data_IF_083093054112
#
_entry.id   IF_083093054112
#
_cell.length_a   1.000
_cell.length_b   1.000
_cell.length_c   1.000
_cell.angle_alpha   90.00
_cell.angle_beta   90.00
_cell.angle_gamma   90.00
#
_symmetry.space_group_name_H-M   'P 1'
#
loop_
_entity.id
_entity.type
_entity.pdbx_description
1 polymer ?
#
# COMPACT_ATOMS: atom_id res chain seq x y z
N UNK A 1 -16.57 8.71 22.48
CA UNK A 1 -15.39 9.01 21.97
C UNK A 1 -15.42 9.92 20.81
N UNK A 2 -15.09 11.09 20.72
CA UNK A 2 -15.22 11.81 19.45
C UNK A 2 -14.17 10.99 18.39
N UNK A 3 -14.90 10.31 17.17
CA UNK A 3 -14.01 9.47 16.04
C UNK A 3 -13.33 11.26 15.70
N UNK A 4 -12.50 10.28 14.92
CA UNK A 4 -11.24 11.26 14.06
C UNK A 4 -12.12 10.99 12.17
N UNK A 5 -12.77 12.15 11.64
CA UNK A 5 -13.33 11.85 10.40
C UNK A 5 -11.97 11.80 9.40
N UNK A 6 -11.84 10.20 8.74
CA UNK A 6 -10.73 10.25 7.81
C UNK A 6 -11.63 9.78 6.56
N UNK A 7 -10.57 10.41 5.27
CA UNK A 7 -10.99 9.85 3.99
C UNK A 7 -9.77 9.36 3.29
N UNK A 8 -10.06 8.39 2.83
CA UNK A 8 -9.01 7.32 2.53
C UNK A 8 -8.91 7.39 0.91
N UNK A 9 -8.15 7.69 0.09
CA UNK A 9 -8.05 7.31 -1.70
C UNK A 9 -7.51 6.60 -1.96
N UNK A 10 -8.12 5.34 -2.42
CA UNK A 10 -7.19 4.15 -2.88
C UNK A 10 -7.15 4.01 -3.97
N UNK A 11 -6.18 4.88 -4.46
CA UNK A 11 -5.89 4.76 -5.95
C UNK A 11 -4.93 3.61 -6.79
N UNK A 12 -5.10 3.25 -7.92
CA UNK A 12 -4.09 1.98 -8.40
C UNK A 12 -2.50 2.42 -8.32
N UNK A 13 -2.00 3.85 -7.80
CA UNK A 13 -0.81 4.18 -8.39
C UNK A 13 -0.27 4.81 -7.17
N UNK A 14 -1.35 5.57 -6.07
CA UNK A 14 -1.21 6.19 -4.66
C UNK A 14 -2.27 5.88 -3.83
N UNK A 15 -1.83 5.51 -2.44
CA UNK A 15 -3.17 5.61 -1.18
C UNK A 15 -2.56 7.24 -0.47
N UNK A 16 -3.89 8.11 -0.39
CA UNK A 16 -3.74 9.02 0.40
C UNK A 16 -4.70 8.94 1.69
N UNK A 17 -4.00 9.26 2.29
CA UNK A 17 -5.30 9.49 3.75
C UNK A 17 -5.24 10.86 4.27
N UNK A 18 -6.37 11.38 4.48
CA UNK A 18 -6.48 12.91 4.71
C UNK A 18 -7.10 12.79 6.09
N UNK A 19 -7.18 13.47 6.66
CA UNK A 19 -7.85 13.67 8.27
C UNK A 19 -8.44 15.23 8.55
N UNK A 20 -9.51 15.18 8.87
CA UNK A 20 -10.25 16.26 8.71
C UNK A 20 -9.45 17.42 9.72
N UNK A 21 -9.22 18.67 9.17
CA UNK A 21 -8.48 20.05 10.10
C UNK A 21 -6.87 19.42 10.08
N UNK A 22 -6.34 18.32 9.47
CA UNK A 22 -4.86 18.34 9.31
C UNK A 22 -4.31 18.02 8.01
N UNK A 23 -5.69 17.90 7.50
CA UNK A 23 -4.97 17.72 5.60
C UNK A 23 -4.73 16.23 5.15
N UNK A 24 -3.27 16.38 3.87
CA UNK A 24 -3.27 14.91 3.57
C UNK A 24 -1.92 14.75 5.14
N UNK A 25 -2.29 13.54 5.44
CA UNK A 25 -1.84 12.93 6.67
C UNK A 25 -0.53 11.78 6.15
N UNK A 26 -0.79 11.24 5.18
CA UNK A 26 -0.07 10.15 4.27
C UNK A 26 -0.15 10.02 3.18
N UNK A 27 0.43 9.60 2.25
CA UNK A 27 0.67 9.96 0.64
C UNK A 27 1.67 8.86 0.59
N UNK A 28 1.69 7.39 -0.17
CA UNK A 28 2.44 6.59 -0.45
C UNK A 28 2.58 5.57 -1.61
N UNK A 29 2.93 5.14 -2.42
CA UNK A 29 2.45 4.19 -4.05
C UNK A 29 1.64 3.47 -3.43
N UNK A 30 1.13 2.71 -4.43
CA UNK A 30 -0.21 1.59 -3.69
C UNK A 30 1.06 -0.01 -4.20
N UNK A 31 1.84 0.00 -3.43
CA UNK A 31 2.75 -1.02 -4.11
C UNK A 31 3.06 -1.95 -2.31
N UNK A 32 3.37 -3.57 -2.61
CA UNK A 32 4.21 -4.51 -1.23
C UNK A 32 4.67 -4.83 -1.58
N UNK A 33 5.85 -4.82 -1.58
CA UNK A 33 6.98 -6.22 -1.67
C UNK A 33 6.58 -7.47 -0.83
N UNK A 34 6.76 -8.48 -1.65
CA UNK A 34 6.28 -9.95 -1.33
C UNK A 34 7.41 -11.15 -1.52
N UNK A 35 7.79 -11.40 -0.53
CA UNK A 35 8.92 -12.81 -0.46
C UNK A 35 7.96 -14.19 -1.57
N UNK A 36 8.16 -14.28 -2.28
CA UNK A 36 7.64 -15.51 -3.18
C UNK A 36 7.51 -17.11 -2.72
N UNK A 37 9.16 -17.06 -2.08
CA UNK A 37 9.29 -18.07 -1.25
C UNK A 37 8.49 -18.81 -0.29
N UNK A 38 8.05 -17.16 0.64
CA UNK A 38 7.71 -17.56 2.03
C UNK A 38 6.10 -16.81 2.07
N UNK A 39 5.74 -16.38 0.77
CA UNK A 39 4.37 -15.35 0.75
C UNK A 39 4.59 -14.43 1.93
N UNK A 40 6.10 -13.81 2.70
CA UNK A 40 6.13 -12.69 3.52
C UNK A 40 6.10 -11.76 2.59
N UNK A 41 5.29 -10.32 3.22
CA UNK A 41 5.38 -8.97 3.21
C UNK A 41 6.51 -8.60 3.62
N UNK A 42 7.27 -7.92 2.74
CA UNK A 42 8.66 -7.53 3.13
C UNK A 42 8.61 -5.76 3.68
N UNK A 43 7.70 -5.25 2.54
CA UNK A 43 7.58 -3.66 2.88
C UNK A 43 6.59 -3.27 2.36
N UNK A 44 6.06 -2.08 2.39
CA UNK A 44 4.69 -1.01 1.94
C UNK A 44 5.18 0.15 1.82
N UNK A 45 4.69 0.66 0.56
CA UNK A 45 4.40 2.13 0.05
C UNK A 45 5.92 2.43 -0.30
N UNK A 46 6.26 3.21 0.04
CA UNK A 46 7.88 3.61 -0.69
C UNK A 46 8.83 2.64 -0.61
N UNK A 47 9.11 2.00 0.60
CA UNK A 47 9.81 1.23 0.60
C UNK A 47 9.96 0.02 -0.40
N UNK A 48 8.71 -0.68 -0.20
CA UNK A 48 8.27 -1.46 -1.44
C UNK A 48 8.73 -0.90 -3.26
N UNK A 49 8.43 0.36 -3.33
CA UNK A 49 8.53 0.94 -4.70
C UNK A 49 10.07 0.98 -4.70
N UNK A 50 10.82 1.34 -3.71
CA UNK A 50 12.34 1.39 -3.93
C UNK A 50 12.88 -0.21 -4.14
N UNK A 51 12.14 -1.42 -3.86
CA UNK A 51 12.44 -2.73 -4.31
C UNK A 51 12.44 -2.97 -5.75
N UNK A 52 11.48 -2.47 -6.19
CA UNK A 52 11.29 -2.50 -7.62
C UNK A 52 12.30 -2.61 -8.62
N UNK A 53 12.13 -3.96 -9.39
CA UNK A 53 13.78 -3.98 -10.35
C UNK A 53 15.15 -3.49 -9.66
N UNK A 54 15.03 -3.79 -8.17
CA UNK A 54 16.30 -3.73 -7.78
C UNK A 54 16.53 -4.87 -6.39
N UNK A 55 15.86 -6.09 -6.35
CA UNK A 55 15.77 -7.14 -5.66
C UNK A 55 15.87 -8.79 -6.29
N UNK A 56 16.59 -9.26 -5.45
CA UNK A 56 16.71 -11.02 -6.18
C UNK A 56 15.22 -11.39 -6.73
N UNK A 57 15.14 -11.98 -7.88
CA UNK A 57 13.82 -12.58 -8.17
C UNK A 57 12.94 -13.34 -7.21
N UNK A 58 13.61 -13.73 -6.41
CA UNK A 58 12.10 -14.10 -5.19
C UNK A 58 11.62 -12.92 -4.52
N UNK A 59 11.81 -12.16 -4.75
CA UNK A 59 11.41 -10.78 -4.66
C UNK A 59 10.42 -9.88 -5.10
N UNK A 60 9.18 -10.00 -5.16
CA UNK A 60 8.36 -9.03 -6.31
C UNK A 60 7.66 -8.45 -5.80
N UNK A 61 7.14 -7.22 -6.37
CA UNK A 61 6.39 -5.92 -6.33
C UNK A 61 5.00 -6.23 -6.79
N UNK A 62 3.57 -6.41 -5.75
CA UNK A 62 2.26 -6.31 -6.16
C UNK A 62 1.69 -5.22 -6.36
N UNK A 63 0.39 -4.60 -6.94
CA UNK A 63 -0.11 -3.85 -6.69
C UNK A 63 -1.28 -3.95 -6.17
N UNK A 64 -2.01 -3.82 -5.31
CA UNK A 64 -3.01 -4.72 -4.55
C UNK A 64 -4.17 -3.41 -5.08
N UNK A 65 -4.43 -2.57 -6.02
CA UNK A 65 -5.44 -1.71 -6.39
C UNK A 65 -4.94 -1.80 -8.22
N UNK A 66 -6.11 -2.41 -9.11
CA UNK A 66 -6.17 -2.14 -10.21
C UNK A 66 -7.49 -1.96 -11.20
N UNK A 67 -7.17 -1.17 -12.19
CA UNK A 67 -8.57 -0.58 -13.04
C UNK A 67 -9.55 -0.30 -12.14
N UNK A 68 -9.30 0.20 -10.82
CA UNK A 68 -10.35 1.17 -9.64
C UNK A 68 -10.61 0.33 -9.07
N UNK A 69 -10.51 -1.15 -8.85
CA UNK A 69 -11.27 -2.17 -7.74
C UNK A 69 -9.81 -2.69 -6.91
N UNK A 70 -9.74 -3.34 -5.76
CA UNK A 70 -9.29 -4.25 -4.97
C UNK A 70 -9.13 -5.60 -5.59
N UNK A 71 -7.87 -5.99 -6.19
CA UNK A 71 -7.29 -7.03 -6.92
C UNK A 71 -6.77 -7.85 -6.14
N UNK A 72 -6.26 -7.43 -4.68
CA UNK A 72 -6.03 -8.77 -3.65
C UNK A 72 -6.22 -7.76 -2.69
N UNK A 73 -7.10 -8.78 -1.61
CA UNK A 73 -7.51 -7.90 -0.66
C UNK A 73 -6.14 -7.85 0.35
N UNK A 74 -5.65 -8.70 1.01
CA UNK A 74 -5.07 -9.43 1.97
C UNK A 74 -3.33 -8.31 1.83
N UNK A 75 -3.33 -7.85 0.61
CA UNK A 75 -2.19 -6.38 0.21
C UNK A 75 -2.56 -5.38 0.76
N UNK A 76 -4.41 -5.25 -0.03
CA UNK A 76 -4.90 -3.61 0.64
C UNK A 76 -4.79 -3.80 2.26
N UNK A 77 -5.54 -5.17 2.96
CA UNK A 77 -5.26 -5.30 4.52
C UNK A 77 -3.97 -4.40 4.92
N UNK A 78 -2.64 -5.35 4.04
CA UNK A 78 -1.68 -4.60 4.65
C UNK A 78 -1.25 -3.81 4.71
N UNK A 79 -1.57 -2.80 3.32
CA UNK A 79 -1.98 -1.20 3.31
C UNK A 79 -2.47 -0.43 4.17
N UNK A 80 -3.28 -0.90 5.03
CA UNK A 80 -4.19 -0.01 5.53
C UNK A 80 -3.73 -0.51 7.42
N UNK A 81 -2.82 -1.39 7.57
CA UNK A 81 -2.25 -2.02 8.55
C UNK A 81 -1.29 -1.46 8.75
N UNK A 82 -0.37 -0.83 7.75
CA UNK A 82 0.78 -0.08 7.65
C UNK A 82 1.25 1.53 8.37
#
# INVERSE_FOLDING_TARGET
>A
MFGTDIGIDLGTATVLIYVKNKGIVLREPSVVAVDLDTGKILAVGYEAKNMVGRTPGSITSVRPLRDGVIADYTMTEAMMHH
#
